data_IF_921080878994
#
_entry.id   IF_921080878994
#
_cell.length_a   1.000
_cell.length_b   1.000
_cell.length_c   1.000
_cell.angle_alpha   90.00
_cell.angle_beta   90.00
_cell.angle_gamma   90.00
#
_symmetry.space_group_name_H-M   'P 1'
#
loop_
_entity.id
_entity.type
_entity.pdbx_description
1 polymer ?
#
# COMPACT_ATOMS: atom_id res chain seq x y z
N UNK A 1 7.15 57.64 2.80
CA UNK A 1 6.31 56.50 3.47
C UNK A 1 7.16 55.34 3.73
N UNK A 2 7.40 55.12 4.56
CA UNK A 2 8.24 53.65 5.16
C UNK A 2 7.60 52.73 5.67
N UNK A 3 7.30 51.40 5.99
CA UNK A 3 6.45 50.55 6.07
C UNK A 3 6.64 49.73 7.69
N UNK A 4 5.89 49.86 8.86
CA UNK A 4 6.51 49.74 9.77
C UNK A 4 7.31 48.55 10.39
N UNK A 5 8.53 48.31 10.33
CA UNK A 5 9.26 46.97 10.97
C UNK A 5 8.54 46.20 11.99
N UNK A 6 7.98 46.38 12.59
CA UNK A 6 7.20 45.86 13.63
C UNK A 6 6.30 44.90 13.12
N UNK A 7 5.47 44.97 11.95
CA UNK A 7 4.72 43.94 11.85
C UNK A 7 5.41 42.51 11.27
N UNK A 8 6.37 42.90 10.86
CA UNK A 8 7.45 41.49 9.79
C UNK A 8 7.37 40.61 10.90
N UNK A 9 8.01 40.99 11.82
CA UNK A 9 8.64 39.84 12.89
C UNK A 9 7.63 39.16 13.40
N UNK A 10 6.31 39.41 13.27
CA UNK A 10 5.49 38.24 13.77
C UNK A 10 4.64 37.69 12.61
N UNK A 11 4.58 38.25 12.07
CA UNK A 11 4.52 37.20 10.30
C UNK A 11 5.43 36.00 10.62
N UNK A 12 6.93 36.41 10.39
CA UNK A 12 7.73 35.62 10.19
C UNK A 12 7.76 34.09 11.73
N UNK A 13 7.06 34.55 12.70
CA UNK A 13 6.94 33.45 14.12
C UNK A 13 6.06 33.08 13.31
N UNK A 14 5.19 33.55 12.62
CA UNK A 14 3.47 32.30 12.42
C UNK A 14 4.11 31.43 11.05
N UNK A 15 4.97 31.87 10.16
CA UNK A 15 5.61 31.21 9.32
C UNK A 15 6.26 29.65 9.15
N UNK A 16 7.43 29.90 10.66
CA UNK A 16 8.47 29.21 10.87
C UNK A 16 7.01 28.15 12.28
N UNK A 17 6.41 28.12 12.15
CA UNK A 17 5.30 27.63 13.00
C UNK A 17 4.35 26.30 12.42
N UNK A 18 4.28 26.84 11.49
CA UNK A 18 3.52 25.44 10.39
C UNK A 18 4.27 24.78 10.15
N UNK A 19 5.47 24.74 9.68
CA UNK A 19 6.31 23.40 9.53
C UNK A 19 6.75 22.48 10.69
N UNK A 20 7.06 23.70 11.74
CA UNK A 20 7.61 22.67 13.34
C UNK A 20 6.05 21.89 13.59
N UNK A 21 4.60 22.65 13.40
CA UNK A 21 3.56 21.68 13.68
C UNK A 21 2.80 20.33 12.87
N UNK A 22 3.03 20.93 11.83
CA UNK A 22 2.99 19.69 10.91
C UNK A 22 4.46 18.53 11.11
N UNK A 23 5.43 18.69 11.23
CA UNK A 23 6.42 17.85 11.68
C UNK A 23 5.77 16.91 12.88
N UNK A 24 5.65 18.09 13.98
CA UNK A 24 5.03 17.45 15.33
C UNK A 24 3.63 16.43 15.10
N UNK A 25 2.95 16.98 14.39
CA UNK A 25 1.35 15.82 13.71
C UNK A 25 1.94 14.64 13.44
N UNK A 26 2.73 14.62 12.45
CA UNK A 26 3.34 13.03 11.90
C UNK A 26 4.18 12.36 12.74
N UNK A 27 5.33 12.98 13.54
CA UNK A 27 5.95 12.70 14.30
C UNK A 27 5.15 11.88 15.96
N UNK A 28 4.00 12.51 15.81
CA UNK A 28 3.41 12.01 17.22
C UNK A 28 2.85 10.59 16.80
N UNK A 29 1.90 10.15 15.71
CA UNK A 29 1.54 9.44 15.38
C UNK A 29 2.54 8.01 15.30
N UNK A 30 4.12 8.22 15.28
CA UNK A 30 5.56 7.52 15.09
C UNK A 30 5.35 6.62 16.53
N UNK A 31 5.02 7.95 17.70
CA UNK A 31 5.28 7.43 18.79
C UNK A 31 4.04 6.80 19.52
N UNK A 32 3.16 6.31 18.79
CA UNK A 32 2.08 5.13 19.83
C UNK A 32 1.75 4.26 19.00
N UNK A 33 2.91 3.58 17.81
CA UNK A 33 2.92 2.24 17.55
C UNK A 33 3.34 1.41 18.80
N UNK A 34 2.35 0.75 19.05
CA UNK A 34 2.56 -0.52 19.71
C UNK A 34 3.10 -1.53 19.45
N UNK A 35 4.15 -2.07 19.64
CA UNK A 35 4.64 -3.25 19.55
C UNK A 35 3.32 -4.49 19.30
N UNK A 36 3.13 -5.28 18.20
CA UNK A 36 2.51 -6.45 17.90
C UNK A 36 2.76 -7.19 17.52
N UNK A 37 4.21 -7.52 17.27
CA UNK A 37 4.97 -8.86 16.82
C UNK A 37 4.60 -10.04 17.80
N UNK A 38 4.60 -9.66 19.46
CA UNK A 38 4.02 -10.90 19.91
C UNK A 38 2.49 -11.59 19.60
N UNK A 39 1.68 -10.90 18.89
CA UNK A 39 0.33 -11.39 18.67
C UNK A 39 0.46 -11.65 17.05
N UNK A 40 1.71 -11.13 16.42
CA UNK A 40 1.44 -12.09 15.10
C UNK A 40 2.43 -13.28 15.26
N UNK A 41 3.02 -13.44 15.93
CA UNK A 41 3.62 -14.15 16.28
C UNK A 41 2.91 -15.48 16.87
N UNK A 42 1.75 -15.57 18.00
CA UNK A 42 1.16 -16.30 18.33
C UNK A 42 -0.26 -16.52 17.33
N UNK A 43 -0.60 -15.98 15.87
CA UNK A 43 -1.20 -16.16 14.50
C UNK A 43 -0.36 -17.33 13.93
N UNK A 44 0.69 -16.89 13.64
CA UNK A 44 1.81 -17.78 12.67
C UNK A 44 2.36 -18.77 13.18
N UNK A 45 1.91 -19.12 14.26
CA UNK A 45 2.78 -19.96 15.55
C UNK A 45 1.98 -21.25 15.52
N UNK A 46 0.18 -20.59 15.85
CA UNK A 46 -0.78 -21.51 16.63
C UNK A 46 -0.53 -23.04 15.21
N UNK A 47 -0.73 -24.12 15.71
CA UNK A 47 -1.04 -25.29 15.58
C UNK A 47 -2.44 -25.36 14.11
N UNK A 48 -2.55 -24.93 13.34
CA UNK A 48 -4.01 -25.14 13.14
C UNK A 48 -3.67 -25.81 11.30
N UNK A 49 -2.42 -26.28 11.01
CA UNK A 49 -2.07 -27.42 10.10
C UNK A 49 -2.39 -26.31 8.64
N UNK A 50 -2.94 -25.03 8.94
CA UNK A 50 -2.72 -23.72 7.41
C UNK A 50 -1.53 -23.47 7.03
N UNK A 51 -1.24 -23.82 5.67
CA UNK A 51 0.08 -23.09 5.26
C UNK A 51 0.08 -21.83 5.51
N UNK A 52 1.42 -21.18 5.52
CA UNK A 52 1.97 -19.87 5.51
C UNK A 52 1.31 -18.38 4.88
N UNK A 53 1.14 -19.33 3.72
CA UNK A 53 0.12 -18.08 2.46
C UNK A 53 -1.32 -17.91 2.80
N UNK A 54 -1.59 -18.78 3.51
CA UNK A 54 -2.91 -18.59 4.06
C UNK A 54 -3.70 -18.14 5.50
N UNK A 55 -2.35 -18.39 6.45
CA UNK A 55 -2.39 -18.10 7.55
C UNK A 55 -2.76 -17.19 8.23
N UNK A 56 -3.25 -15.99 7.57
CA UNK A 56 -3.57 -14.56 7.80
C UNK A 56 -5.17 -14.82 7.44
N UNK A 57 -5.58 -15.34 7.22
CA UNK A 57 -6.93 -15.82 7.16
C UNK A 57 -7.67 -15.75 5.61
N UNK A 58 -9.26 -15.39 5.95
CA UNK A 58 -9.97 -14.39 4.74
C UNK A 58 -9.59 -14.02 3.94
N UNK A 59 -8.18 -13.05 4.29
CA UNK A 59 -7.86 -11.65 3.47
C UNK A 59 -7.17 -12.24 2.36
N UNK A 60 -6.20 -13.13 3.31
CA UNK A 60 -5.10 -14.13 2.03
C UNK A 60 -5.87 -15.42 1.35
N UNK A 61 -6.88 -15.71 1.97
CA UNK A 61 -7.71 -16.98 0.89
C UNK A 61 -8.22 -16.03 -0.37
N UNK A 62 -8.90 -14.81 -0.10
CA UNK A 62 -9.62 -14.16 -1.18
C UNK A 62 -8.26 -13.43 -2.31
N UNK A 63 -7.55 -12.82 -1.14
CA UNK A 63 -6.32 -12.34 -2.35
C UNK A 63 -5.73 -13.56 -2.93
N UNK A 64 -5.68 -15.00 -2.87
CA UNK A 64 -5.00 -16.20 -3.22
C UNK A 64 -5.45 -16.62 -4.60
N UNK A 65 -7.19 -16.67 -4.81
CA UNK A 65 -8.19 -16.88 -5.07
C UNK A 65 -8.33 -15.54 -6.17
N UNK A 66 -8.48 -14.08 -6.56
CA UNK A 66 -8.27 -13.69 -7.10
C UNK A 66 -7.01 -13.52 -7.83
N UNK A 67 -5.74 -13.75 -7.34
CA UNK A 67 -4.58 -13.95 -7.66
C UNK A 67 -4.64 -14.81 -8.98
N UNK A 68 -4.85 -15.91 -8.75
CA UNK A 68 -5.09 -17.52 -9.57
C UNK A 68 -6.03 -17.43 -10.57
N UNK A 69 -7.17 -16.50 -10.14
CA UNK A 69 -7.73 -16.56 -11.49
C UNK A 69 -7.71 -15.24 -12.45
N UNK A 70 -6.88 -14.58 -12.16
CA UNK A 70 -6.17 -13.29 -12.71
C UNK A 70 -5.25 -13.77 -13.49
N UNK A 71 -4.43 -14.67 -12.89
CA UNK A 71 -3.88 -15.65 -13.52
C UNK A 71 -4.10 -16.52 -14.79
N UNK A 72 -5.03 -17.29 -14.66
CA UNK A 72 -5.68 -18.78 -15.45
C UNK A 72 -6.43 -17.60 -16.64
N UNK A 73 -6.88 -16.57 -16.44
CA UNK A 73 -7.65 -15.74 -17.59
C UNK A 73 -6.54 -15.25 -18.18
N UNK A 74 -5.49 -14.33 -17.71
CA UNK A 74 -4.35 -13.98 -18.59
C UNK A 74 -3.69 -14.99 -19.16
N UNK A 75 -3.25 -16.33 -18.73
CA UNK A 75 -2.84 -17.03 -19.40
C UNK A 75 -3.63 -17.52 -21.03
N UNK A 76 -4.92 -18.27 -20.69
CA UNK A 76 -5.89 -18.46 -21.37
C UNK A 76 -5.94 -17.25 -22.63
N UNK A 77 -6.14 -15.71 -22.15
CA UNK A 77 -6.42 -15.04 -22.96
C UNK A 77 -5.06 -14.94 -24.02
N UNK A 78 -3.72 -15.22 -23.47
CA UNK A 78 -2.44 -15.34 -24.39
C UNK A 78 -2.27 -15.94 -25.00
N UNK A 79 -2.82 -17.89 -24.55
CA UNK A 79 -3.15 -18.68 -25.73
C UNK A 79 -3.99 -18.39 -26.66
N UNK A 80 -5.34 -17.76 -26.51
CA UNK A 80 -5.97 -17.64 -27.61
C UNK A 80 -5.22 -16.48 -28.62
N UNK A 81 -4.43 -15.31 -28.11
CA UNK A 81 -3.77 -14.98 -28.94
C UNK A 81 -2.83 -14.82 -29.73
N UNK A 82 -2.16 -16.11 -29.00
CA UNK A 82 -1.34 -16.96 -29.72
C UNK A 82 -1.43 -17.76 -30.79
N UNK A 83 -2.71 -18.32 -30.61
CA UNK A 83 -3.72 -19.39 -31.50
C UNK A 83 -3.67 -18.22 -32.93
N UNK A 84 -4.33 -17.11 -32.92
CA UNK A 84 -5.02 -16.33 -33.79
C UNK A 84 -3.63 -15.96 -34.78
N UNK A 85 -2.75 -15.39 -34.06
CA UNK A 85 -1.31 -15.20 -34.71
C UNK A 85 -0.59 -15.96 -35.14
N UNK A 86 -0.78 -17.54 -35.00
CA UNK A 86 -0.01 -18.35 -35.72
C UNK A 86 -0.66 -18.94 -36.73
N UNK A 87 -1.83 -18.86 -36.85
CA UNK A 87 -2.66 -18.69 -38.81
C UNK A 87 -2.38 -17.32 -39.55
N UNK A 88 -1.70 -18.14 -40.87
CA UNK A 88 -1.45 -16.55 -41.37
C UNK A 88 -3.33 -15.79 -41.89
N UNK A 89 -3.08 -14.76 -41.68
CA UNK A 89 -4.37 -13.87 -42.37
C UNK A 89 -4.23 -13.62 -43.54
N UNK A 90 -5.69 -13.35 -44.31
CA UNK A 90 -5.80 -13.71 -45.34
C UNK A 90 -5.56 -11.90 -45.57
N UNK A 91 -4.68 -11.44 -46.39
CA UNK A 91 -4.45 -9.93 -46.57
C UNK A 91 -5.20 -9.81 -48.25
N UNK A 92 -6.66 -9.14 -48.14
CA UNK A 92 -7.20 -8.57 -49.00
C UNK A 92 -6.19 -7.92 -50.13
#
# INVERSE_FOLDING_TARGET
MRPCEGDTAADMNQLLRVPVVLSRAFSSSARQLKNRVPEAQKLFQADNRLPVHIKGGTGDMLLYRATMTLAIAGTGYSLYWVLIASFPRKNV
#
